data_IF_741496435842
#
_entry.id   IF_741496435842
#
_cell.length_a   1.000
_cell.length_b   1.000
_cell.length_c   1.000
_cell.angle_alpha   90.00
_cell.angle_beta   90.00
_cell.angle_gamma   90.00
#
_symmetry.space_group_name_H-M   'P 1'
#
loop_
_entity.id
_entity.type
_entity.pdbx_description
1 polymer ?
#
# COMPACT_ATOMS: atom_id res chain seq x y z
N UNK A 1 23.13 -13.04 34.85
CA UNK A 1 22.66 -11.88 35.61
C UNK A 1 20.79 -12.39 35.31
N UNK A 2 20.11 -12.56 36.62
CA UNK A 2 19.01 -12.67 36.10
C UNK A 2 17.86 -11.35 36.54
N UNK A 3 17.12 -10.82 35.46
CA UNK A 3 16.56 -9.55 35.62
C UNK A 3 15.40 -10.00 36.65
N UNK A 4 15.06 -8.66 37.69
CA UNK A 4 14.25 -9.25 38.62
C UNK A 4 12.96 -8.55 38.17
N UNK A 5 12.42 -9.62 37.35
CA UNK A 5 10.82 -9.26 36.74
C UNK A 5 10.05 -9.11 37.42
N UNK A 6 9.69 -9.21 38.94
CA UNK A 6 8.85 -9.79 40.10
C UNK A 6 8.84 -8.18 40.42
N UNK A 7 9.50 -7.52 39.74
CA UNK A 7 9.54 -5.51 40.45
C UNK A 7 8.34 -4.90 39.01
N UNK A 8 8.21 -5.78 38.10
CA UNK A 8 7.41 -5.24 37.28
C UNK A 8 5.63 -4.72 37.30
N UNK A 9 4.80 -3.90 37.42
CA UNK A 9 3.75 -3.85 37.08
C UNK A 9 2.76 -4.32 35.63
N UNK A 10 1.85 -4.89 36.33
CA UNK A 10 0.92 -5.71 35.13
C UNK A 10 1.41 -5.01 33.82
N UNK A 11 0.71 -3.44 33.79
CA UNK A 11 0.37 -2.29 32.60
C UNK A 11 2.14 -2.74 32.07
N UNK A 12 3.09 -2.75 32.72
CA UNK A 12 4.79 -2.81 32.33
C UNK A 12 5.02 -3.86 31.82
N UNK A 13 4.88 -4.98 32.41
CA UNK A 13 4.72 -6.80 31.64
C UNK A 13 3.71 -6.35 29.82
N UNK A 14 3.00 -6.19 30.12
CA UNK A 14 1.87 -5.84 28.94
C UNK A 14 2.78 -5.38 27.87
N UNK A 15 3.12 -3.99 28.07
CA UNK A 15 3.69 -3.69 27.36
C UNK A 15 5.44 -4.13 26.64
N UNK A 16 5.98 -4.41 27.85
CA UNK A 16 6.88 -5.58 27.23
C UNK A 16 6.69 -6.72 26.42
N UNK A 17 5.95 -7.63 26.58
CA UNK A 17 4.96 -8.46 25.98
C UNK A 17 4.75 -7.70 24.23
N UNK A 18 4.38 -7.09 24.08
CA UNK A 18 3.99 -6.16 22.93
C UNK A 18 5.10 -6.03 22.08
N UNK A 19 6.40 -5.20 23.18
CA UNK A 19 7.26 -5.06 22.58
C UNK A 19 8.24 -6.43 22.26
N UNK A 20 8.19 -7.52 22.94
CA UNK A 20 8.58 -9.16 22.40
C UNK A 20 8.02 -9.59 21.01
N UNK A 21 6.86 -9.07 20.89
CA UNK A 21 5.88 -9.17 20.10
C UNK A 21 6.32 -8.50 18.24
N UNK A 22 7.49 -8.20 18.57
CA UNK A 22 8.01 -7.29 17.23
C UNK A 22 7.22 -5.25 17.22
N UNK A 23 5.97 -4.99 18.32
CA UNK A 23 5.15 -3.81 18.23
C UNK A 23 6.53 -2.69 18.34
N UNK A 24 6.29 -1.40 17.86
CA UNK A 24 7.02 -0.17 18.00
C UNK A 24 6.16 0.19 19.35
N UNK A 25 7.09 1.77 20.07
CA UNK A 25 6.61 2.25 21.12
C UNK A 25 4.94 3.12 20.61
N UNK A 26 5.43 3.75 18.93
CA UNK A 26 4.22 3.93 18.15
C UNK A 26 3.11 3.42 17.91
N UNK A 27 3.49 2.07 17.91
CA UNK A 27 2.08 0.70 17.33
C UNK A 27 1.31 0.68 18.87
N UNK A 28 2.27 0.69 20.28
CA UNK A 28 1.86 0.33 21.27
C UNK A 28 0.80 1.09 21.48
N UNK A 29 1.21 2.52 21.69
CA UNK A 29 0.36 3.52 22.11
C UNK A 29 -1.08 3.43 21.05
N UNK A 30 -1.37 2.92 19.69
CA UNK A 30 -2.33 2.97 19.00
C UNK A 30 -3.18 1.77 19.58
N UNK A 31 -2.54 0.41 20.24
CA UNK A 31 -3.61 -0.89 20.89
C UNK A 31 -3.71 -0.65 21.99
N UNK A 32 -2.98 0.21 22.99
CA UNK A 32 -3.34 0.56 24.32
C UNK A 32 -4.11 1.71 24.99
N UNK A 33 -4.19 2.79 23.77
CA UNK A 33 -5.05 3.98 24.00
C UNK A 33 -4.13 4.97 24.84
N UNK A 34 -3.05 4.57 24.95
CA UNK A 34 -1.92 5.07 25.19
C UNK A 34 -0.92 6.23 24.59
N UNK A 35 -0.29 7.27 25.18
CA UNK A 35 0.35 8.33 24.38
C UNK A 35 1.75 7.51 23.88
N UNK A 36 2.34 7.87 23.14
CA UNK A 36 3.48 6.99 23.07
C UNK A 36 4.28 7.52 23.66
N UNK A 37 4.66 9.10 24.56
CA UNK A 37 5.11 9.40 25.23
C UNK A 37 5.05 8.45 26.89
N UNK A 38 3.87 8.58 27.23
CA UNK A 38 3.51 7.24 28.43
C UNK A 38 3.91 5.95 27.80
N UNK A 39 3.76 5.59 27.01
CA UNK A 39 4.66 4.46 26.67
C UNK A 39 6.14 4.01 26.94
N UNK A 40 6.45 5.33 26.54
CA UNK A 40 8.46 5.28 26.50
C UNK A 40 8.53 5.24 28.27
N UNK A 41 7.78 6.12 28.71
CA UNK A 41 8.32 6.49 30.36
C UNK A 41 7.65 5.03 30.77
N UNK A 42 6.92 4.45 30.84
CA UNK A 42 6.54 3.10 30.95
C UNK A 42 7.56 2.42 31.12
N UNK A 43 8.43 2.13 29.74
CA UNK A 43 9.25 1.18 29.55
C UNK A 43 10.57 1.86 29.82
N UNK A 44 10.98 3.23 30.37
CA UNK A 44 12.10 3.47 30.81
C UNK A 44 11.78 3.70 32.35
N UNK A 45 10.70 3.40 33.29
CA UNK A 45 10.01 2.96 34.43
C UNK A 45 10.50 1.38 34.65
N UNK A 46 10.30 0.76 33.63
CA UNK A 46 10.71 -0.75 33.45
C UNK A 46 11.91 -1.22 34.00
N UNK A 47 13.00 -0.17 32.79
CA UNK A 47 14.05 -0.42 33.05
C UNK A 47 15.03 -0.26 34.36
N UNK A 48 14.33 1.15 34.61
CA UNK A 48 14.97 1.23 36.24
C UNK A 48 14.53 0.14 37.17
N UNK A 49 13.56 -0.30 37.33
CA UNK A 49 13.17 -0.92 38.45
C UNK A 49 13.85 -2.42 38.37
N UNK A 50 13.91 -2.94 37.12
CA UNK A 50 14.86 -4.50 36.39
C UNK A 50 16.18 -4.01 36.14
N UNK A 51 16.82 -2.91 36.05
CA UNK A 51 18.45 -2.80 35.73
C UNK A 51 18.73 -2.92 34.49
N UNK A 52 17.90 -3.31 33.58
CA UNK A 52 18.15 -3.84 32.12
C UNK A 52 18.09 -2.59 31.11
N UNK A 53 19.40 -2.71 30.53
CA UNK A 53 20.38 -1.92 29.56
C UNK A 53 19.15 -1.24 28.39
N UNK A 54 18.56 -2.13 28.10
CA UNK A 54 17.30 -1.89 26.88
C UNK A 54 15.84 -2.47 27.05
N UNK A 55 14.88 -1.97 26.77
CA UNK A 55 13.92 -2.05 26.69
C UNK A 55 13.31 -3.38 26.06
N UNK A 56 14.03 -3.49 24.89
CA UNK A 56 14.11 -5.00 24.10
C UNK A 56 14.57 -5.81 24.72
N UNK A 57 15.95 -6.18 25.24
CA UNK A 57 16.48 -7.26 25.90
C UNK A 57 15.51 -7.59 26.95
N UNK A 58 14.91 -6.49 27.94
CA UNK A 58 13.68 -7.00 28.78
C UNK A 58 12.83 -7.64 28.17
N UNK A 59 12.47 -7.40 27.47
CA UNK A 59 11.14 -7.62 26.67
C UNK A 59 11.75 -9.44 25.94
N UNK A 60 12.80 -9.67 25.58
CA UNK A 60 13.25 -11.03 25.05
C UNK A 60 12.92 -11.85 26.55
N UNK A 61 13.64 -11.17 27.58
CA UNK A 61 14.01 -12.16 28.81
C UNK A 61 12.36 -12.51 29.38
N UNK A 62 11.52 -11.36 29.11
CA UNK A 62 10.28 -11.49 29.28
C UNK A 62 10.00 -12.69 28.87
N UNK A 63 9.51 -13.19 27.22
CA UNK A 63 9.01 -13.92 26.63
C UNK A 63 9.73 -15.50 26.73
N UNK A 64 11.18 -15.30 27.40
CA UNK A 64 11.83 -16.42 27.57
C UNK A 64 11.08 -17.49 28.64
N UNK A 65 10.52 -16.25 29.65
CA UNK A 65 9.75 -16.92 31.08
C UNK A 65 9.21 -17.03 31.06
N UNK A 66 7.85 -16.67 30.29
CA UNK A 66 6.54 -16.82 30.09
C UNK A 66 6.33 -18.49 28.75
N UNK A 67 5.53 -19.80 29.52
CA UNK A 67 5.53 -20.69 28.75
C UNK A 67 4.98 -20.19 27.55
N UNK A 68 5.51 -20.28 26.67
CA UNK A 68 5.36 -19.87 24.92
C UNK A 68 4.51 -21.99 24.80
N UNK A 69 3.18 -21.08 24.19
CA UNK A 69 2.26 -22.44 23.74
C UNK A 69 3.77 -22.00 22.54
N UNK A 70 3.31 -23.71 21.33
CA UNK A 70 4.01 -23.87 20.69
C UNK A 70 3.98 -23.17 19.31
N UNK A 71 4.81 -21.89 19.14
CA UNK A 71 4.75 -21.19 17.75
C UNK A 71 4.86 -21.87 17.16
N UNK A 72 3.80 -21.97 16.07
CA UNK A 72 3.80 -22.92 14.83
C UNK A 72 4.34 -21.88 13.81
N UNK A 73 5.91 -22.15 13.25
CA UNK A 73 6.55 -21.88 12.17
C UNK A 73 6.07 -22.33 10.72
N UNK A 74 4.64 -21.20 10.42
CA UNK A 74 4.37 -20.83 9.20
C UNK A 74 5.12 -20.42 8.60
N UNK A 75 5.80 -20.85 6.68
CA UNK A 75 6.09 -20.10 6.17
C UNK A 75 5.44 -19.52 5.72
N UNK A 76 5.65 -17.66 5.49
CA UNK A 76 4.62 -16.78 5.70
C UNK A 76 4.44 -16.70 4.05
N UNK A 77 4.12 -17.74 3.30
CA UNK A 77 3.82 -17.51 2.15
C UNK A 77 2.71 -16.60 1.16
N UNK A 78 3.39 -15.75 0.83
CA UNK A 78 2.06 -14.35 0.37
C UNK A 78 1.08 -15.04 0.15
N UNK A 79 -0.58 -14.39 -0.09
CA UNK A 79 -1.55 -14.85 -0.76
C UNK A 79 -2.65 -15.08 0.28
N UNK A 80 -3.46 -13.84 -0.38
CA UNK A 80 -5.05 -14.08 -0.73
C UNK A 80 -5.89 -14.22 1.20
N UNK A 81 -6.75 -13.36 1.17
CA UNK A 81 -7.59 -13.27 2.42
C UNK A 81 -8.81 -14.33 2.65
N UNK A 82 -8.22 -14.48 3.61
CA UNK A 82 -9.64 -14.84 4.51
C UNK A 82 -10.24 -14.78 5.40
N UNK A 83 -11.47 -13.52 5.10
CA UNK A 83 -11.68 -12.87 6.23
C UNK A 83 -12.63 -13.92 7.47
N UNK A 84 -13.30 -14.16 8.52
CA UNK A 84 -14.22 -13.76 9.26
C UNK A 84 -13.76 -13.98 10.80
N UNK A 85 -14.61 -13.81 11.98
CA UNK A 85 -15.52 -13.03 12.27
C UNK A 85 -15.18 -11.83 13.46
N UNK A 86 -16.58 -10.79 13.35
CA UNK A 86 -16.59 -9.84 14.47
C UNK A 86 -16.30 -9.89 15.53
N UNK A 87 -15.93 -8.93 16.45
CA UNK A 87 -16.15 -8.08 17.47
C UNK A 87 -16.82 -6.98 17.59
N UNK A 88 -18.35 -7.04 17.66
CA UNK A 88 -19.25 -6.22 18.61
C UNK A 88 -18.56 -4.84 19.06
N UNK A 89 -18.88 -3.78 18.59
CA UNK A 89 -18.69 -2.72 19.23
C UNK A 89 -20.69 -2.41 19.08
N UNK A 90 -21.22 -1.98 20.55
CA UNK A 90 -22.64 -2.09 20.65
C UNK A 90 -22.76 -0.31 20.28
N UNK A 91 -23.68 0.50 19.61
CA UNK A 91 -24.05 1.45 19.30
C UNK A 91 -25.44 1.61 18.36
N UNK A 92 -26.62 1.63 18.91
CA UNK A 92 -27.73 2.73 18.46
C UNK A 92 -28.35 2.48 18.12
N UNK A 93 -29.25 1.81 17.31
CA UNK A 93 -30.35 2.73 17.07
C UNK A 93 -30.96 2.97 15.24
N UNK A 94 -32.42 2.18 14.86
CA UNK A 94 -33.03 2.35 13.97
C UNK A 94 -32.88 1.89 12.73
N UNK A 95 -33.39 1.04 12.38
CA UNK A 95 -34.86 0.79 11.38
C UNK A 95 -35.18 -0.81 10.55
N UNK A 96 -36.58 -1.42 10.73
CA UNK A 96 -37.17 -2.07 10.09
C UNK A 96 -36.41 -3.11 9.40
N UNK A 97 -36.66 -4.29 9.26
CA UNK A 97 -36.84 -5.38 8.50
C UNK A 97 -38.15 -6.50 8.90
N UNK A 98 -38.49 -6.61 8.08
CA UNK A 98 -39.67 -7.88 8.42
C UNK A 98 -39.17 -8.88 7.11
N UNK A 99 -39.06 -10.50 7.45
CA UNK A 99 -39.07 -11.43 7.01
C UNK A 99 -40.51 -12.23 6.65
N UNK A 100 -40.45 -12.59 4.96
CA UNK A 100 -41.40 -13.50 4.86
C UNK A 100 -41.29 -13.82 3.46
N UNK A 101 -40.13 -15.23 3.26
CA UNK A 101 -40.40 -16.70 2.93
C UNK A 101 -40.59 -17.12 1.68
N UNK A 102 -40.14 -18.07 1.40
CA UNK A 102 -40.27 -19.24 0.47
C UNK A 102 -41.58 -19.43 -0.06
N UNK A 103 -41.96 -20.04 -1.57
CA UNK A 103 -42.82 -20.69 -2.19
C UNK A 103 -44.14 -20.40 -2.71
N UNK A 104 -44.77 -20.89 -3.17
CA UNK A 104 -45.36 -20.57 -4.84
C UNK A 104 -44.72 -19.55 -5.72
N UNK A 105 -45.10 -19.89 -7.08
CA UNK A 105 -46.07 -21.05 -7.59
C UNK A 105 -44.89 -21.03 -9.11
N UNK A 106 -45.02 -22.47 -9.12
CA UNK A 106 -45.18 -23.15 -10.60
C UNK A 106 -45.80 -22.73 -11.53
N UNK A 107 -45.60 -22.99 -12.74
CA UNK A 107 -46.39 -23.71 -13.82
C UNK A 107 -46.92 -22.75 -14.54
N UNK A 108 -47.20 -22.80 -16.07
CA UNK A 108 -47.23 -22.29 -17.34
C UNK A 108 -46.62 -21.14 -17.67
N UNK A 109 -45.81 -21.15 -18.82
CA UNK A 109 -45.79 -21.77 -20.31
C UNK A 109 -44.89 -21.80 -21.05
N UNK A 110 -44.74 -23.44 -21.42
CA UNK A 110 -44.42 -24.05 -22.31
C UNK A 110 -45.42 -23.78 -23.60
N UNK A 111 -44.24 -23.47 -24.98
CA UNK A 111 -45.35 -23.49 -26.37
C UNK A 111 -45.25 -22.32 -26.99
N UNK A 112 -43.79 -21.95 -27.77
CA UNK A 112 -43.38 -21.54 -28.51
C UNK A 112 -41.80 -22.44 -29.05
N UNK A 113 -42.35 -23.86 -29.40
CA UNK A 113 -42.07 -23.89 -30.79
C UNK A 113 -40.75 -23.15 -31.83
N UNK A 114 -39.47 -23.80 -31.96
CA UNK A 114 -39.51 -24.92 -32.61
C UNK A 114 -39.89 -24.72 -34.11
N UNK A 115 -38.94 -24.06 -34.67
CA UNK A 115 -38.78 -24.46 -36.26
C UNK A 115 -37.61 -24.28 -36.11
N UNK A 116 -36.60 -24.87 -36.79
CA UNK A 116 -35.84 -25.84 -38.12
C UNK A 116 -35.01 -25.03 -39.02
N UNK A 117 -33.67 -25.09 -39.11
CA UNK A 117 -33.39 -25.86 -39.71
C UNK A 117 -33.43 -25.36 -41.02
N UNK A 118 -32.56 -24.65 -42.38
CA UNK A 118 -31.89 -25.26 -42.98
C UNK A 118 -31.88 -24.10 -44.29
N UNK A 119 -30.18 -24.29 -44.48
CA UNK A 119 -29.18 -23.16 -45.24
C UNK A 119 -27.52 -23.37 -45.36
N UNK A 120 -27.27 -24.27 -45.67
CA UNK A 120 -26.23 -24.64 -46.19
C UNK A 120 -26.30 -23.99 -47.78
N UNK A 121 -25.65 -23.19 -48.22
CA UNK A 121 -25.32 -22.64 -49.76
C UNK A 121 -23.94 -22.16 -50.24
N UNK A 122 -23.19 -22.69 -50.27
CA UNK A 122 -21.76 -22.34 -50.92
C UNK A 122 -21.94 -21.37 -52.32
N UNK A 123 -21.46 -20.29 -52.45
CA UNK A 123 -20.87 -19.94 -53.68
C UNK A 123 -19.45 -18.77 -53.60
N UNK A 124 -19.02 -19.63 -53.96
CA UNK A 124 -17.27 -18.90 -54.82
C UNK A 124 -17.41 -18.26 -55.37
N UNK A 125 -17.85 -16.73 -55.36
CA UNK A 125 -17.60 -15.80 -56.62
C UNK A 125 -15.88 -15.23 -56.57
N UNK A 126 -14.68 -15.73 -57.29
CA UNK A 126 -13.80 -15.04 -57.38
C UNK A 126 -13.80 -14.15 -59.11
N UNK A 127 -13.42 -12.93 -59.12
CA UNK A 127 -13.31 -12.57 -60.23
C UNK A 127 -12.15 -11.15 -59.95
N UNK A 128 -11.49 -11.03 -60.96
CA UNK A 128 -10.01 -10.52 -60.34
C UNK A 128 -9.76 -8.84 -60.33
N UNK A 129 -8.51 -8.58 -60.02
CA UNK A 129 -7.73 -7.26 -59.82
C UNK A 129 -8.38 -6.21 -60.67
N UNK A 130 -8.66 -4.68 -60.38
CA UNK A 130 -8.63 -3.48 -60.82
C UNK A 130 -7.30 -3.02 -60.12
N UNK A 131 -6.01 -2.80 -60.54
CA UNK A 131 -5.10 -1.92 -59.99
C UNK A 131 -5.68 -0.53 -59.92
N UNK A 132 -5.53 -0.27 -58.45
CA UNK A 132 -5.99 1.69 -58.55
C UNK A 132 -4.74 1.82 -57.52
N UNK A 133 -3.86 3.43 -57.52
CA UNK A 133 -2.86 3.51 -57.22
C UNK A 133 -3.01 3.86 -55.67
N UNK A 134 -1.67 3.53 -55.08
CA UNK A 134 -1.38 4.37 -53.84
C UNK A 134 -1.97 5.95 -53.17
N UNK A 135 -2.15 6.37 -52.27
CA UNK A 135 -1.11 7.03 -51.29
C UNK A 135 -1.33 6.70 -49.96
N UNK A 136 -0.07 6.04 -49.52
CA UNK A 136 0.70 6.09 -47.73
C UNK A 136 -0.33 5.84 -46.56
N UNK A 137 0.18 4.27 -46.42
CA UNK A 137 0.27 4.23 -45.07
C UNK A 137 -0.72 4.62 -43.77
N UNK A 138 -0.89 3.90 -42.56
CA UNK A 138 -0.73 2.53 -42.38
C UNK A 138 -1.93 2.15 -41.57
N UNK A 139 -2.21 0.54 -40.91
CA UNK A 139 -3.43 -0.04 -40.21
C UNK A 139 -3.14 0.45 -38.75
N UNK A 140 -4.38 0.92 -38.20
CA UNK A 140 -4.35 0.96 -36.87
C UNK A 140 -4.95 0.06 -36.14
N UNK A 141 -4.65 -1.46 -36.42
CA UNK A 141 -5.17 -2.54 -35.25
C UNK A 141 -4.21 -1.99 -33.69
N UNK A 142 -4.39 -2.31 -32.96
CA UNK A 142 -3.90 -2.25 -31.35
C UNK A 142 -2.92 -1.48 -31.07
N UNK A 143 -3.70 -0.46 -30.45
CA UNK A 143 -2.90 0.70 -29.66
C UNK A 143 -2.55 -0.22 -28.26
N UNK A 144 -2.01 -1.58 -28.01
CA UNK A 144 -1.85 -1.93 -26.59
C UNK A 144 -0.37 -1.27 -27.12
N UNK A 145 -0.67 -0.35 -25.74
CA UNK A 145 0.55 0.86 -25.59
C UNK A 145 1.44 -0.15 -24.96
N UNK A 146 3.04 -0.35 -26.11
CA UNK A 146 3.94 -0.51 -25.72
C UNK A 146 4.84 0.05 -25.49
N UNK A 147 5.52 0.85 -24.21
CA UNK A 147 6.03 1.60 -23.63
C UNK A 147 6.49 1.31 -22.54
N UNK A 148 7.45 0.98 -22.08
CA UNK A 148 7.87 -0.01 -20.95
C UNK A 148 8.15 1.14 -19.64
N UNK A 149 7.15 1.80 -19.71
CA UNK A 149 6.97 2.83 -18.18
C UNK A 149 5.35 3.27 -18.15
N UNK A 150 5.08 1.97 -17.03
CA UNK A 150 3.50 1.52 -16.63
C UNK A 150 3.66 2.03 -15.03
N UNK A 151 2.62 2.69 -14.57
CA UNK A 151 1.94 3.13 -13.82
C UNK A 151 1.29 2.01 -13.27
N UNK A 152 1.36 1.13 -11.93
CA UNK A 152 0.34 0.02 -11.65
C UNK A 152 -0.03 -0.04 -10.08
N UNK A 153 -1.54 -0.22 -10.08
CA UNK A 153 -1.77 -0.14 -9.02
C UNK A 153 -1.77 -1.33 -8.13
N UNK A 154 -0.57 -1.33 -7.00
CA UNK A 154 -0.80 -2.29 -6.19
C UNK A 154 -1.17 -2.43 -5.20
N UNK A 155 -2.71 -2.62 -5.53
CA UNK A 155 -3.97 -2.85 -4.52
C UNK A 155 -3.84 -4.22 -3.51
N UNK A 156 -2.75 -4.22 -2.25
CA UNK A 156 -3.56 -5.26 -1.30
C UNK A 156 -4.96 -4.25 -0.68
N UNK A 157 -5.86 -4.85 -0.32
CA UNK A 157 -7.32 -4.33 -0.18
C UNK A 157 -7.62 -3.34 0.56
N UNK A 158 -6.13 -3.16 1.62
CA UNK A 158 -6.03 -2.62 2.70
C UNK A 158 -5.16 -1.37 2.87
N UNK A 159 -4.36 -1.51 1.86
CA UNK A 159 -3.20 -0.31 1.55
C UNK A 159 -3.31 -0.19 0.36
N UNK A 160 -3.61 1.27 -0.07
CA UNK A 160 -3.63 1.78 -0.96
C UNK A 160 -1.96 2.48 -1.70
N UNK A 161 -1.68 1.81 -2.84
CA UNK A 161 -0.26 1.98 -3.06
C UNK A 161 -0.44 1.92 -5.15
N UNK A 162 0.72 2.92 -5.35
CA UNK A 162 1.28 2.77 -7.03
C UNK A 162 2.35 2.67 -7.14
N UNK A 163 2.66 1.49 -8.11
CA UNK A 163 4.16 1.79 -8.25
C UNK A 163 4.61 2.26 -9.86
N UNK A 164 5.96 3.01 -10.21
CA UNK A 164 6.05 2.94 -11.46
C UNK A 164 7.25 1.90 -11.62
N UNK A 165 6.82 1.17 -12.60
CA UNK A 165 7.60 0.11 -12.82
C UNK A 165 8.13 -0.11 -14.39
N UNK A 166 9.74 0.10 -14.33
CA UNK A 166 10.51 0.15 -15.51
C UNK A 166 10.88 -1.64 -15.51
N UNK A 167 10.67 -1.78 -16.59
CA UNK A 167 10.92 -3.22 -17.29
C UNK A 167 12.14 -3.47 -17.53
N UNK A 168 12.94 -4.50 -17.01
CA UNK A 168 14.34 -5.24 -17.08
C UNK A 168 14.58 -5.11 -18.44
N UNK A 169 15.21 -4.70 -19.86
CA UNK A 169 15.04 -5.31 -20.90
C UNK A 169 15.72 -6.88 -21.11
N UNK A 170 16.40 -6.74 -20.12
CA UNK A 170 17.06 -8.33 -19.74
C UNK A 170 15.65 -9.35 -19.54
N UNK A 171 15.03 -9.12 -18.50
CA UNK A 171 13.80 -9.79 -17.92
C UNK A 171 12.72 -9.14 -18.22
N UNK A 172 11.91 -9.34 -19.91
CA UNK A 172 10.82 -8.33 -20.09
C UNK A 172 9.65 -9.19 -18.96
N UNK A 173 9.56 -9.65 -18.43
CA UNK A 173 8.63 -10.32 -17.61
C UNK A 173 8.80 -9.94 -16.04
N UNK A 174 9.82 -9.30 -15.70
CA UNK A 174 10.09 -8.86 -14.21
C UNK A 174 9.83 -7.56 -14.31
N UNK A 175 9.43 -6.76 -14.32
CA UNK A 175 9.42 -5.25 -13.94
C UNK A 175 9.75 -4.81 -12.49
N UNK A 176 10.82 -4.15 -12.44
CA UNK A 176 10.88 -4.12 -10.80
C UNK A 176 10.28 -2.46 -10.61
N UNK A 177 9.67 -2.17 -9.66
CA UNK A 177 8.56 -1.07 -9.40
C UNK A 177 10.39 -0.10 -9.28
N UNK A 178 10.31 1.11 -9.88
CA UNK A 178 11.72 2.13 -9.61
C UNK A 178 10.96 2.84 -8.89
N UNK A 179 9.44 3.41 -8.46
CA UNK A 179 9.60 4.12 -7.80
C UNK A 179 7.44 3.64 -7.11
N UNK A 180 7.74 3.36 -5.75
CA UNK A 180 6.29 2.84 -4.82
C UNK A 180 6.00 3.68 -3.88
N UNK A 181 4.63 4.19 -4.06
CA UNK A 181 3.64 4.99 -3.05
C UNK A 181 3.10 4.22 -2.56
N UNK A 182 3.12 4.38 -1.24
CA UNK A 182 2.47 3.53 -0.34
C UNK A 182 1.58 4.45 0.68
N UNK A 183 0.39 4.28 0.98
CA UNK A 183 -0.27 4.88 2.68
C UNK A 183 -0.46 3.91 3.56
N UNK A 184 -0.28 3.97 4.49
CA UNK A 184 -0.19 2.86 5.68
C UNK A 184 -0.62 3.76 6.97
N UNK A 185 -1.37 3.67 7.64
CA UNK A 185 -1.99 4.54 8.79
C UNK A 185 -1.88 5.75 8.49
N UNK A 186 -0.88 6.47 9.28
CA UNK A 186 -0.70 7.56 9.05
C UNK A 186 0.23 8.36 8.04
N UNK A 187 0.74 7.22 7.83
CA UNK A 187 2.24 7.74 7.07
C UNK A 187 2.21 7.48 5.73
N UNK A 188 2.75 7.61 4.70
CA UNK A 188 3.01 7.81 3.05
C UNK A 188 4.66 7.44 3.09
N UNK A 189 4.84 5.84 2.90
CA UNK A 189 5.66 5.37 2.39
C UNK A 189 6.43 5.09 1.22
N UNK A 190 7.81 5.93 0.77
CA UNK A 190 7.71 6.27 -0.69
C UNK A 190 9.16 5.35 -0.94
N UNK A 191 9.40 4.41 -1.56
CA UNK A 191 10.47 3.12 -2.05
C UNK A 191 10.91 3.70 -3.23
N UNK A 192 12.12 4.10 -3.47
CA UNK A 192 12.69 4.31 -4.71
C UNK A 192 13.66 3.68 -4.82
N UNK A 193 13.92 2.71 -6.37
CA UNK A 193 15.19 2.40 -6.60
C UNK A 193 15.78 2.82 -7.62
N UNK A 194 17.42 2.66 -8.31
CA UNK A 194 17.83 3.33 -9.05
C UNK A 194 19.18 4.23 -8.67
N UNK A 195 19.08 4.62 -7.06
CA UNK A 195 20.10 4.80 -6.43
C UNK A 195 21.11 3.82 -6.02
N UNK A 196 22.47 4.34 -6.28
CA UNK A 196 23.46 3.20 -5.49
C UNK A 196 24.10 4.07 -4.01
N UNK A 197 23.63 3.78 -2.65
CA UNK A 197 24.01 4.10 -1.29
C UNK A 197 25.28 3.35 -0.66
N UNK A 198 26.38 2.96 -1.91
CA UNK A 198 27.01 1.73 -1.22
C UNK A 198 28.22 2.25 -0.05
N UNK A 199 28.58 3.26 -0.33
CA UNK A 199 29.55 3.86 0.28
C UNK A 199 29.23 5.39 0.72
N UNK A 200 27.94 5.85 0.94
CA UNK A 200 27.33 6.95 1.71
C UNK A 200 27.10 6.72 3.01
N UNK A 201 27.88 7.15 3.93
CA UNK A 201 27.57 7.14 5.57
C UNK A 201 28.05 8.80 6.14
N UNK A 202 27.39 9.42 6.37
CA UNK A 202 26.03 9.58 6.99
C UNK A 202 25.20 9.09 5.47
N UNK A 203 23.87 9.06 5.07
CA UNK A 203 23.01 8.93 4.13
C UNK A 203 22.79 10.63 4.28
N UNK A 204 23.14 11.06 2.70
CA UNK A 204 22.59 12.49 2.24
C UNK A 204 21.43 12.66 2.06
N UNK A 205 21.04 13.79 2.26
CA UNK A 205 19.33 13.92 2.19
C UNK A 205 18.86 13.87 0.52
N UNK A 206 17.84 12.84 0.80
CA UNK A 206 16.60 13.10 -0.50
C UNK A 206 15.31 13.64 -0.15
N UNK A 207 15.90 14.49 -1.66
CA UNK A 207 14.37 15.78 -1.67
C UNK A 207 13.07 14.84 -2.44
N UNK A 208 11.89 15.14 -2.38
CA UNK A 208 10.98 14.42 -2.76
C UNK A 208 10.10 16.09 -3.14
N UNK A 209 10.03 16.22 -4.33
CA UNK A 209 9.41 16.99 -5.49
C UNK A 209 8.11 16.31 -5.76
N UNK A 210 7.06 17.35 -5.87
CA UNK A 210 5.82 16.78 -6.46
C UNK A 210 5.52 18.37 -7.34
N UNK A 211 5.71 18.37 -8.15
CA UNK A 211 5.70 19.00 -9.96
C UNK A 211 6.91 20.05 -9.30
N UNK A 212 6.80 21.39 -9.28
CA UNK A 212 8.00 22.59 -8.88
C UNK A 212 8.17 22.74 -7.65
N UNK A 213 7.22 22.04 -6.58
CA UNK A 213 7.68 22.41 -4.99
C UNK A 213 8.20 21.21 -4.34
N UNK A 214 9.58 21.42 -3.94
CA UNK A 214 9.98 20.91 -2.45
C UNK A 214 8.97 20.56 -1.58
N UNK A 215 8.23 19.25 -1.54
CA UNK A 215 7.77 18.98 -0.75
C UNK A 215 7.77 18.38 0.62
N UNK A 216 8.72 16.79 0.18
CA UNK A 216 10.44 17.04 1.79
C UNK A 216 11.05 17.11 1.69
N UNK A 217 12.17 16.88 2.67
CA UNK A 217 13.77 16.56 2.29
C UNK A 217 14.03 15.61 3.86
N UNK A 218 15.07 14.91 4.07
CA UNK A 218 15.36 14.17 4.60
C UNK A 218 15.96 12.83 4.20
N UNK A 219 16.97 12.57 5.47
CA UNK A 219 17.83 11.31 4.95
C UNK A 219 17.22 9.77 4.99
N UNK A 220 17.20 9.28 3.76
CA UNK A 220 16.69 7.72 3.45
C UNK A 220 16.93 7.11 4.51
N UNK A 221 16.51 5.59 4.54
CA UNK A 221 16.71 4.24 5.37
C UNK A 221 17.39 2.94 3.60
N UNK A 222 18.19 2.55 4.06
CA UNK A 222 18.78 1.67 3.11
C UNK A 222 18.39 0.00 2.97
N UNK A 223 17.21 0.00 1.95
CA UNK A 223 16.78 -1.31 2.13
C UNK A 223 17.23 -2.26 1.17
N UNK A 224 16.72 -3.68 0.93
CA UNK A 224 17.37 -4.80 -0.02
C UNK A 224 18.60 -5.51 -0.07
N UNK A 225 18.82 -6.22 -0.61
CA UNK A 225 20.50 -6.74 -0.72
C UNK A 225 21.48 -5.91 -1.69
N UNK A 226 22.84 -5.97 -1.16
CA UNK A 226 23.99 -5.15 -2.02
C UNK A 226 23.54 -4.92 -3.58
N UNK A 227 22.87 -5.87 -4.40
CA UNK A 227 23.24 -5.97 -5.74
C UNK A 227 21.45 -5.10 -6.53
N UNK A 228 20.61 -5.07 -5.51
CA UNK A 228 19.27 -4.44 -5.60
C UNK A 228 18.91 -3.32 -4.19
N UNK A 229 19.82 -2.41 -4.13
CA UNK A 229 19.35 -1.72 -2.90
C UNK A 229 18.06 -0.73 -3.10
N UNK A 230 17.14 -0.36 -2.31
CA UNK A 230 16.03 0.36 -2.30
C UNK A 230 16.31 1.66 -1.32
N UNK A 231 16.08 3.10 -1.85
CA UNK A 231 15.61 4.05 -0.35
C UNK A 231 14.58 3.83 -0.11
N UNK A 232 14.36 3.72 1.32
CA UNK A 232 12.98 4.00 1.92
C UNK A 232 12.97 5.20 2.83
N UNK A 233 11.45 5.80 2.16
CA UNK A 233 11.72 7.01 3.44
C UNK A 233 10.03 7.20 3.88
N UNK A 234 10.02 7.55 4.78
CA UNK A 234 8.48 7.77 5.48
C UNK A 234 7.99 8.99 6.04
N UNK A 235 7.07 9.74 5.84
CA UNK A 235 6.43 10.99 5.93
C UNK A 235 5.16 10.68 6.42
N UNK A 236 4.60 11.76 7.07
CA UNK A 236 2.99 12.06 7.23
C UNK A 236 2.11 12.07 6.06
N UNK A 237 0.88 11.75 5.61
CA UNK A 237 0.03 11.91 4.55
C UNK A 237 -0.20 13.13 4.80
N UNK A 238 -0.50 14.15 4.03
CA UNK A 238 -0.60 15.09 4.04
C UNK A 238 -1.31 16.05 3.14
N UNK A 239 -2.62 17.12 2.89
CA UNK A 239 -3.00 17.62 1.80
C UNK A 239 -1.58 18.89 0.93
N UNK A 240 -0.94 18.99 1.66
CA UNK A 240 0.31 19.16 0.31
C UNK A 240 0.73 18.44 -0.60
N UNK A 241 0.96 17.28 -0.05
CA UNK A 241 1.27 16.27 -1.35
C UNK A 241 -0.29 15.55 -2.05
N UNK A 242 -0.74 15.56 -1.43
CA UNK A 242 -1.91 14.67 -1.89
C UNK A 242 -3.04 15.80 -3.02
N UNK A 243 -3.12 17.22 -2.70
CA UNK A 243 -3.70 17.68 -3.89
C UNK A 243 -2.81 17.75 -5.04
N UNK A 244 -1.56 18.32 -5.23
CA UNK A 244 -0.90 18.29 -6.03
C UNK A 244 -1.06 17.06 -7.19
N UNK A 245 -0.83 16.02 -6.23
CA UNK A 245 -1.41 14.62 -7.08
C UNK A 245 -2.36 14.28 -7.46
N UNK A 246 -3.75 15.03 -6.77
CA UNK A 246 -4.89 14.78 -7.64
C UNK A 246 -4.71 15.68 -8.91
N UNK A 247 -4.10 16.24 -8.93
CA UNK A 247 -4.06 17.71 -10.57
C UNK A 247 -3.36 17.24 -11.15
N UNK A 248 -2.74 16.14 -11.09
CA UNK A 248 -1.60 15.35 -11.92
C UNK A 248 -0.38 15.86 -12.36
N UNK A 249 0.01 16.79 -10.54
CA UNK A 249 1.95 16.89 -10.86
C UNK A 249 2.36 15.71 -10.95
N UNK A 250 3.92 15.34 -11.83
CA UNK A 250 4.79 14.55 -11.33
C UNK A 250 5.40 14.24 -10.55
N UNK A 251 5.98 13.00 -9.63
CA UNK A 251 7.12 13.19 -9.03
C UNK A 251 8.52 13.06 -9.35
N UNK A 252 9.30 13.48 -8.74
CA UNK A 252 10.66 13.47 -8.46
C UNK A 252 11.46 13.39 -7.27
N UNK A 253 12.55 12.72 -7.19
CA UNK A 253 13.60 12.38 -6.35
C UNK A 253 15.04 12.93 -6.33
N UNK A 254 15.19 13.38 -5.87
CA UNK A 254 16.79 13.76 -5.71
C UNK A 254 17.40 13.32 -4.69
N UNK A 255 18.45 12.93 -5.14
CA UNK A 255 19.83 12.17 -3.93
C UNK A 255 20.86 12.48 -4.41
N UNK A 256 21.88 13.31 -3.84
CA UNK A 256 23.34 13.12 -3.86
C UNK A 256 22.97 13.83 -5.18
N UNK A 257 22.47 14.75 -5.86
CA UNK A 257 22.51 15.72 -7.48
C UNK A 257 21.91 14.35 -8.33
N UNK A 258 21.78 13.82 -8.18
CA UNK A 258 21.12 12.77 -9.22
C UNK A 258 19.77 12.89 -8.87
N UNK A 259 18.59 12.82 -10.00
CA UNK A 259 17.62 13.10 -10.07
C UNK A 259 17.09 11.88 -10.73
N UNK A 260 15.69 11.43 -10.25
CA UNK A 260 14.87 10.44 -11.19
C UNK A 260 13.51 11.03 -10.90
N UNK A 261 13.12 11.17 -11.83
CA UNK A 261 11.35 11.61 -12.47
C UNK A 261 10.49 10.23 -12.75
N UNK A 262 9.43 10.23 -12.05
CA UNK A 262 8.32 9.73 -12.67
C UNK A 262 7.44 9.96 -13.36
N UNK A 263 7.04 9.72 -14.18
CA UNK A 263 6.04 10.06 -14.93
C UNK A 263 4.43 10.72 -14.31
N UNK A 264 3.66 11.20 -14.76
CA UNK A 264 2.42 11.93 -13.94
C UNK A 264 1.37 10.42 -13.50
N UNK A 265 1.31 10.14 -12.67
CA UNK A 265 0.29 9.20 -12.61
C UNK A 265 -0.98 9.29 -13.49
N UNK A 266 -0.95 8.04 -14.05
CA UNK A 266 -2.67 8.25 -15.05
C UNK A 266 -3.68 8.00 -13.76
N UNK A 267 -4.79 8.94 -14.58
CA UNK A 267 -6.14 8.02 -14.44
C UNK A 267 -5.81 6.74 -14.91
N UNK A 268 -7.13 5.87 -14.20
CA UNK A 268 -8.19 6.18 -12.73
C UNK A 268 -7.41 5.78 -11.74
N UNK A 269 -5.55 5.24 -11.99
CA UNK A 269 -4.61 5.09 -10.84
C UNK A 269 -4.54 5.92 -10.06
N UNK A 270 -4.30 7.50 -10.30
CA UNK A 270 -3.87 8.52 -9.50
C UNK A 270 -5.34 8.98 -8.72
N UNK A 271 -6.59 8.98 -9.08
CA UNK A 271 -7.99 9.36 -8.36
C UNK A 271 -8.58 8.48 -7.35
N UNK A 272 -8.47 7.00 -7.71
CA UNK A 272 -8.52 5.84 -6.58
C UNK A 272 -6.91 6.03 -4.96
N UNK A 273 -5.65 6.05 -5.47
CA UNK A 273 -4.87 6.83 -4.78
C UNK A 273 -4.90 7.72 -4.21
N UNK A 274 -4.98 8.83 -4.35
CA UNK A 274 -5.07 9.97 -3.59
C UNK A 274 -6.66 10.28 -2.74
N UNK A 275 -7.73 9.32 -3.02
CA UNK A 275 -9.01 9.19 -2.83
C UNK A 275 -8.76 8.35 -1.39
N UNK A 276 -8.11 6.82 -1.49
CA UNK A 276 -7.85 6.20 -0.17
C UNK A 276 -6.65 6.73 0.51
N UNK A 277 -5.73 7.12 0.12
CA UNK A 277 -4.77 7.99 1.14
C UNK A 277 -5.32 9.79 1.41
N UNK A 278 -6.40 9.69 0.84
CA UNK A 278 -7.03 10.79 1.28
C UNK A 278 -7.68 10.54 2.87
N UNK A 279 -8.45 9.70 2.61
CA UNK A 279 -9.38 8.88 4.15
C UNK A 279 -8.47 8.92 5.27
N UNK A 280 -6.99 8.78 5.25
CA UNK A 280 -6.30 8.20 5.98
C UNK A 280 -5.48 9.62 6.51
N UNK A 281 -5.77 10.94 6.08
CA UNK A 281 -5.11 11.85 6.52
C UNK A 281 -5.25 12.64 7.45
N UNK A 282 -4.58 12.99 9.04
CA UNK A 282 -5.05 13.57 10.40
C UNK A 282 -5.58 14.87 9.95
N UNK A 283 -6.28 15.50 10.45
CA UNK A 283 -7.06 16.04 10.59
C UNK A 283 -6.00 17.56 10.46
N UNK A 284 -4.53 17.11 11.64
CA UNK A 284 -3.47 18.38 11.92
C UNK A 284 -2.50 18.62 10.41
N UNK A 285 -2.82 17.61 9.80
CA UNK A 285 -2.26 17.69 8.42
C UNK A 285 -2.84 17.87 6.79
N UNK A 286 -4.37 18.35 7.58
CA UNK A 286 -4.81 19.47 6.12
C UNK A 286 -4.87 20.80 6.30
N UNK A 287 -4.77 20.85 5.12
CA UNK A 287 -4.83 22.85 4.85
C UNK A 287 -6.02 23.30 5.79
N UNK A 288 -5.64 24.42 6.36
CA UNK A 288 -6.78 24.61 7.14
C UNK A 288 -7.55 26.07 6.46
N UNK A 289 -8.70 25.45 5.75
CA UNK A 289 -9.49 26.35 4.79
C UNK A 289 -10.36 24.95 4.17
N UNK A 290 -9.77 24.23 3.73
CA UNK A 290 -10.30 23.24 2.55
C UNK A 290 -11.30 21.92 3.55
N UNK A 291 -12.04 22.34 3.99
CA UNK A 291 -13.42 21.48 4.68
C UNK A 291 -14.39 21.34 3.82
N UNK A 292 -14.78 22.54 2.71
CA UNK A 292 -15.86 22.54 1.51
C UNK A 292 -15.15 22.26 -0.04
N UNK A 293 -14.11 22.08 -0.41
CA UNK A 293 -13.13 22.27 -1.67
C UNK A 293 -12.45 21.37 -1.45
N UNK A 294 -12.18 20.10 -1.76
CA UNK A 294 -11.21 18.81 -1.45
C UNK A 294 -11.63 18.39 -2.93
N UNK A 295 -10.31 18.79 -3.71
CA UNK A 295 -10.06 17.87 -4.92
C UNK A 295 -9.65 16.44 -5.48
N UNK A 296 -10.35 15.64 -4.15
CA UNK A 296 -10.84 14.34 -4.50
C UNK A 296 -11.58 13.63 -3.16
#
# INVERSE_FOLDING_TARGET
MSLNLDRLTAQEQDLLRLLAQGHTAKTIANLTGLSVNSVNERLRSARRKTGAVSSRELARRLADQAPQPPQEIRPKLFGVGRQTPERHWSGSDRAATGKVSLRRTAMAFAVIFAAALAGLVTSRFQYPAVSSSQPTSPPGSAAHSSGGEEWRGLFSPNVPAVAFLVPDPSKPYSATPQVMLICEGLSMTTIVRGFSPRDAWPQPEMDLRVGDVVVRTGSPQVKGDADDPALEYAFSIADEILEPLAQGASIAFTFDGQTISAPTISEPWRSRFVKACGDLVHPGMRRRGAVSARVY
#
